data_IF_314271815469
#
_entry.id   IF_314271815469
#
_cell.length_a   1.000
_cell.length_b   1.000
_cell.length_c   1.000
_cell.angle_alpha   90.00
_cell.angle_beta   90.00
_cell.angle_gamma   90.00
#
_symmetry.space_group_name_H-M   'P 1'
#
loop_
_entity.id
_entity.type
_entity.pdbx_description
1 polymer ?
#
# COMPACT_ATOMS: atom_id res chain seq x y z
N UNK A 1 -2.76 35.82 -66.03
CA UNK A 1 -2.38 34.68 -65.04
C UNK A 1 -2.63 34.36 -64.10
N UNK A 2 -2.99 33.81 -63.55
CA UNK A 2 -4.21 33.84 -61.71
C UNK A 2 -3.94 32.31 -61.54
N UNK A 3 -2.71 32.12 -60.33
CA UNK A 3 -2.38 30.68 -60.12
C UNK A 3 -3.33 30.02 -58.95
N UNK A 4 -3.84 28.73 -58.72
CA UNK A 4 -4.99 28.44 -58.29
C UNK A 4 -3.79 28.00 -57.19
N UNK A 5 -3.84 28.06 -55.76
CA UNK A 5 -3.31 27.65 -54.86
C UNK A 5 -4.42 26.93 -53.88
N UNK A 6 -4.33 25.62 -53.93
CA UNK A 6 -5.05 24.17 -52.94
C UNK A 6 -4.56 24.97 -51.44
N UNK A 7 -5.72 24.51 -50.28
CA UNK A 7 -4.82 24.66 -48.82
C UNK A 7 -4.33 24.26 -48.81
N UNK A 8 -3.02 23.53 -48.37
CA UNK A 8 -2.40 22.72 -47.52
C UNK A 8 -3.02 22.71 -45.93
N UNK A 9 -3.73 21.57 -46.06
CA UNK A 9 -4.41 20.96 -44.68
C UNK A 9 -2.72 20.35 -43.58
N UNK A 10 -2.24 21.03 -42.90
CA UNK A 10 -1.35 20.35 -41.86
C UNK A 10 -2.25 19.61 -41.23
N UNK A 11 -1.28 18.53 -41.06
CA UNK A 11 -1.58 16.77 -39.80
C UNK A 11 -1.29 17.30 -38.60
N UNK A 12 -2.54 18.00 -37.73
CA UNK A 12 -1.80 18.19 -36.24
C UNK A 12 -2.19 17.02 -35.58
N UNK A 13 -0.45 16.81 -35.21
CA UNK A 13 0.04 16.52 -33.81
C UNK A 13 -0.58 15.25 -32.75
N UNK A 14 -1.70 14.74 -33.25
CA UNK A 14 -2.73 13.55 -32.82
C UNK A 14 -1.59 12.77 -32.20
N UNK A 15 -0.10 12.42 -32.43
CA UNK A 15 0.40 11.67 -31.59
C UNK A 15 0.89 11.62 -29.98
N UNK A 16 1.14 13.21 -29.98
CA UNK A 16 1.61 13.66 -28.71
C UNK A 16 1.08 13.73 -27.50
N UNK A 17 -0.60 13.64 -27.87
CA UNK A 17 -1.52 13.62 -26.98
C UNK A 17 -1.60 12.53 -26.13
N UNK A 18 -1.78 11.59 -27.28
CA UNK A 18 -1.91 9.93 -26.53
C UNK A 18 -0.83 9.39 -25.88
N UNK A 19 0.50 9.96 -25.78
CA UNK A 19 1.40 9.57 -25.08
C UNK A 19 1.23 10.14 -23.57
N UNK A 20 1.07 11.47 -23.41
CA UNK A 20 0.76 12.32 -22.33
C UNK A 20 -0.47 11.76 -21.43
N UNK A 21 -1.66 11.54 -22.12
CA UNK A 21 -2.90 10.21 -20.99
C UNK A 21 -2.03 9.31 -20.82
N UNK A 22 -1.19 8.48 -21.87
CA UNK A 22 -1.07 7.22 -20.59
C UNK A 22 -0.06 7.35 -19.48
N UNK A 23 0.87 8.63 -19.51
CA UNK A 23 1.78 8.91 -18.46
C UNK A 23 0.97 9.19 -17.02
N UNK A 24 -0.68 10.11 -17.24
CA UNK A 24 -1.70 10.16 -16.15
C UNK A 24 -2.28 9.09 -15.65
N UNK A 25 -2.48 8.23 -16.87
CA UNK A 25 -2.94 6.69 -16.11
C UNK A 25 -2.21 5.88 -15.52
N UNK A 26 -0.94 5.92 -15.84
CA UNK A 26 0.18 5.00 -15.13
C UNK A 26 0.13 5.06 -13.82
N UNK A 27 -0.24 6.10 -13.27
CA UNK A 27 0.74 6.56 -11.69
C UNK A 27 -0.45 6.22 -10.63
N UNK A 28 -1.78 6.37 -11.09
CA UNK A 28 -2.82 6.21 -10.53
C UNK A 28 -2.97 4.62 -9.94
N UNK A 29 -2.48 3.88 -10.61
CA UNK A 29 -2.43 2.44 -10.37
C UNK A 29 -1.31 1.58 -9.62
N UNK A 30 -0.60 2.26 -9.05
CA UNK A 30 0.57 2.41 -8.11
C UNK A 30 0.12 2.86 -6.87
N UNK A 31 -0.46 3.25 -6.73
CA UNK A 31 -1.11 3.84 -5.46
C UNK A 31 -1.20 2.52 -4.29
N UNK A 32 0.03 3.05 -3.55
CA UNK A 32 0.38 1.90 -2.28
C UNK A 32 -0.13 1.79 -0.90
N UNK A 33 -1.19 0.66 -1.30
CA UNK A 33 -2.12 0.89 -0.17
C UNK A 33 -1.68 -0.06 1.18
N UNK A 34 -1.73 0.56 2.56
CA UNK A 34 -1.57 -0.06 3.54
C UNK A 34 -2.59 -0.47 4.75
N UNK A 35 -2.50 -1.46 4.97
CA UNK A 35 -3.44 -2.30 5.91
C UNK A 35 -3.09 -2.27 7.58
N UNK A 36 -3.73 -1.51 8.53
CA UNK A 36 -3.25 -1.45 9.96
C UNK A 36 -4.38 -2.91 10.68
N UNK A 37 -3.26 -3.97 10.87
CA UNK A 37 -3.85 -4.92 11.60
C UNK A 37 -3.43 -4.51 13.32
N UNK A 38 -4.55 -5.00 14.00
CA UNK A 38 -4.19 -4.56 15.08
C UNK A 38 -4.11 -6.36 15.70
N UNK A 39 -2.91 -7.06 16.36
CA UNK A 39 -2.27 -8.52 16.41
C UNK A 39 -2.29 -8.66 17.95
N UNK A 40 -2.17 -9.55 18.48
CA UNK A 40 -2.03 -10.06 19.91
C UNK A 40 -1.67 -11.35 19.74
N UNK A 41 -0.01 -11.84 20.27
CA UNK A 41 0.52 -12.95 20.30
C UNK A 41 0.00 -13.41 21.68
N UNK A 42 -0.78 -14.65 21.32
CA UNK A 42 -0.82 -15.79 22.54
C UNK A 42 0.04 -16.37 23.01
N UNK A 43 0.80 -16.53 22.82
CA UNK A 43 2.08 -17.59 23.17
C UNK A 43 3.47 -16.57 22.88
N UNK A 44 4.72 -17.47 23.33
CA UNK A 44 6.07 -17.14 23.51
C UNK A 44 6.29 -17.11 22.25
N UNK A 45 5.83 -17.75 21.26
CA UNK A 45 6.05 -18.39 19.57
C UNK A 45 5.41 -17.13 19.13
N UNK A 46 4.34 -16.65 19.14
CA UNK A 46 3.64 -15.11 18.50
C UNK A 46 4.82 -14.20 18.66
N UNK A 47 5.05 -14.15 19.77
CA UNK A 47 5.90 -12.72 20.45
C UNK A 47 7.32 -12.58 19.74
N UNK A 48 7.66 -14.26 19.60
CA UNK A 48 9.41 -14.41 18.79
C UNK A 48 9.26 -13.82 17.23
N UNK A 49 7.95 -14.21 16.77
CA UNK A 49 7.50 -14.05 15.63
C UNK A 49 7.20 -12.69 15.25
N UNK A 50 6.44 -11.60 15.99
CA UNK A 50 6.56 -10.12 15.81
C UNK A 50 7.97 -9.39 16.11
N UNK A 51 9.08 -9.84 17.22
CA UNK A 51 9.98 -9.92 16.86
C UNK A 51 11.09 -9.57 16.08
N UNK A 52 10.73 -10.87 15.07
CA UNK A 52 11.80 -11.16 13.60
C UNK A 52 10.69 -10.14 12.71
N UNK A 53 9.93 -10.00 12.68
CA UNK A 53 9.21 -8.85 11.96
C UNK A 53 9.91 -7.74 11.89
N UNK A 54 9.79 -7.00 12.90
CA UNK A 54 10.66 -5.57 13.47
C UNK A 54 11.83 -5.78 12.77
N UNK A 55 12.34 -6.92 12.53
CA UNK A 55 13.91 -6.95 11.89
C UNK A 55 14.24 -7.06 10.63
N UNK A 56 12.59 -7.22 10.04
CA UNK A 56 12.30 -7.87 8.77
C UNK A 56 11.85 -6.54 7.77
N UNK A 57 11.42 -5.22 8.45
CA UNK A 57 10.94 -4.00 8.10
C UNK A 57 11.13 -3.98 6.86
N UNK A 58 12.45 -3.78 6.47
CA UNK A 58 12.98 -3.37 5.16
C UNK A 58 12.69 -3.98 3.88
N UNK A 59 11.99 -5.72 4.52
CA UNK A 59 11.73 -6.42 3.47
C UNK A 59 10.05 -6.35 3.08
N UNK A 60 9.46 -6.39 3.45
CA UNK A 60 7.70 -6.11 4.37
C UNK A 60 7.08 -4.83 4.22
N UNK A 61 8.20 -3.63 4.26
CA UNK A 61 7.38 -2.22 4.55
C UNK A 61 6.10 -2.30 5.76
N UNK A 62 6.97 -2.58 6.64
CA UNK A 62 6.66 -3.21 8.03
C UNK A 62 6.34 -2.41 9.23
N UNK A 63 5.43 -1.33 9.16
CA UNK A 63 5.41 -0.19 10.60
C UNK A 63 4.94 -0.30 11.90
N UNK A 64 5.48 -0.19 12.89
CA UNK A 64 5.08 -0.65 14.01
C UNK A 64 4.17 0.49 14.70
N UNK A 65 3.25 1.07 14.65
CA UNK A 65 2.73 1.90 15.38
C UNK A 65 2.57 1.59 16.56
N UNK A 66 2.31 0.40 17.50
CA UNK A 66 2.82 0.39 18.79
C UNK A 66 3.20 -1.15 18.68
N UNK A 67 4.19 -1.02 19.53
CA UNK A 67 4.67 -2.32 19.84
C UNK A 67 3.95 -2.98 20.94
N UNK A 68 4.22 -4.28 21.07
CA UNK A 68 4.13 -4.87 22.19
C UNK A 68 4.84 -5.18 23.08
N UNK A 69 4.37 -4.76 24.43
CA UNK A 69 5.56 -4.97 25.53
C UNK A 69 5.49 -6.06 26.71
N UNK A 70 5.04 -6.92 26.43
CA UNK A 70 4.70 -7.91 27.21
C UNK A 70 3.74 -8.92 26.37
N UNK A 71 4.02 -10.47 26.82
CA UNK A 71 2.87 -11.14 26.55
C UNK A 71 1.88 -10.88 26.52
N UNK A 72 0.23 -11.03 25.57
CA UNK A 72 -1.24 -10.80 25.95
C UNK A 72 -1.11 -9.10 25.63
N UNK A 73 0.12 -8.90 25.42
CA UNK A 73 -0.19 -7.16 24.79
C UNK A 73 -0.22 -7.04 23.26
N UNK A 74 -1.32 -6.19 22.77
CA UNK A 74 -1.40 -6.30 21.20
C UNK A 74 -0.30 -5.28 20.91
N UNK A 75 -0.14 -5.17 19.64
CA UNK A 75 0.81 -4.52 18.81
C UNK A 75 -0.04 -4.12 17.40
N UNK A 76 -0.19 -3.06 17.20
CA UNK A 76 -0.36 -2.08 15.79
C UNK A 76 0.48 -2.12 14.42
N UNK A 77 0.12 -2.79 13.87
CA UNK A 77 1.06 -2.75 12.85
C UNK A 77 0.35 -2.35 11.39
N UNK A 78 0.95 -1.63 10.49
CA UNK A 78 0.87 -1.40 9.48
C UNK A 78 2.03 -1.96 8.28
N UNK A 79 0.90 -2.52 7.81
CA UNK A 79 1.62 -3.66 6.35
C UNK A 79 1.55 -3.05 5.19
N UNK A 80 1.85 -3.15 3.92
CA UNK A 80 1.64 -2.84 2.55
C UNK A 80 0.57 -3.95 1.64
N UNK A 81 -0.46 -3.96 1.48
CA UNK A 81 -1.16 -5.08 1.25
C UNK A 81 -1.14 -5.68 -0.02
N UNK A 82 -0.10 -5.53 -0.41
CA UNK A 82 0.98 -5.97 -1.49
C UNK A 82 1.41 -7.56 -0.71
N UNK A 83 1.84 -7.50 0.44
CA UNK A 83 2.24 -8.69 1.21
C UNK A 83 1.41 -9.20 2.40
N UNK A 84 -0.04 -8.54 2.16
CA UNK A 84 -0.79 -9.25 3.44
C UNK A 84 -1.46 -10.53 3.47
N UNK A 85 -1.84 -11.34 2.13
CA UNK A 85 -1.92 -12.74 2.20
C UNK A 85 -0.34 -13.31 3.19
N UNK A 86 0.58 -12.72 2.63
CA UNK A 86 1.47 -13.68 3.03
C UNK A 86 1.76 -13.50 4.65
N UNK A 87 1.60 -12.04 5.42
CA UNK A 87 1.56 -12.15 6.79
C UNK A 87 0.56 -12.39 7.58
N UNK A 88 -0.70 -12.66 6.58
CA UNK A 88 -1.69 -13.21 7.39
C UNK A 88 -1.62 -14.94 7.84
N UNK A 89 -0.69 -15.50 6.37
CA UNK A 89 -0.12 -16.76 6.61
C UNK A 89 0.42 -16.77 7.80
N UNK A 90 1.45 -16.06 8.14
CA UNK A 90 2.67 -16.00 8.95
C UNK A 90 1.91 -15.95 10.32
N UNK A 91 1.05 -15.07 10.58
CA UNK A 91 0.17 -14.66 11.99
C UNK A 91 -0.60 -16.39 12.53
N UNK A 92 -1.41 -16.66 11.15
CA UNK A 92 -1.92 -18.01 11.69
C UNK A 92 -0.98 -19.07 12.10
N UNK A 93 0.04 -18.99 11.08
CA UNK A 93 1.29 -20.10 12.13
C UNK A 93 2.15 -19.99 12.63
N UNK A 94 1.87 -18.45 13.58
CA UNK A 94 2.78 -18.16 14.43
C UNK A 94 1.39 -18.28 15.96
N UNK A 95 0.58 -18.72 15.45
CA UNK A 95 -0.80 -18.54 16.96
C UNK A 95 -0.71 -17.33 17.42
N UNK A 96 -1.11 -16.12 16.44
CA UNK A 96 -1.31 -14.52 16.82
C UNK A 96 -2.87 -14.40 16.20
N UNK A 97 -2.92 -13.98 16.80
CA UNK A 97 -4.79 -13.52 16.28
C UNK A 97 -4.94 -12.01 15.83
N UNK A 98 -5.22 -11.47 15.07
CA UNK A 98 -5.31 -10.64 14.12
C UNK A 98 -6.50 -9.66 14.07
N UNK A 99 -6.79 -9.08 13.90
CA UNK A 99 -8.03 -7.74 13.10
C UNK A 99 -7.70 -6.30 12.47
N UNK A 100 -8.50 -6.40 11.32
CA UNK A 100 -8.13 -4.96 10.53
C UNK A 100 -8.97 -3.97 11.14
N UNK A 101 -7.56 -3.09 11.48
CA UNK A 101 -8.75 -2.15 12.40
C UNK A 101 -8.68 -1.59 11.48
N UNK A 102 -7.93 -0.83 10.20
CA UNK A 102 -8.36 0.00 8.90
C UNK A 102 -7.71 -0.88 8.14
N UNK A 103 -8.36 -0.87 6.86
CA UNK A 103 -8.49 -1.35 6.00
C UNK A 103 -7.72 -0.65 4.61
N UNK A 104 -7.14 0.45 4.82
CA UNK A 104 -7.02 1.51 3.93
C UNK A 104 -6.52 2.93 4.73
N UNK A 105 -5.33 2.83 5.27
CA UNK A 105 -4.67 3.93 6.18
C UNK A 105 -4.84 5.34 5.54
N UNK A 106 -4.37 5.32 4.07
CA UNK A 106 -4.21 6.60 3.42
C UNK A 106 -5.64 7.26 3.85
N UNK A 107 -7.21 6.69 3.68
CA UNK A 107 -8.49 7.05 3.67
C UNK A 107 -8.61 7.33 5.32
N UNK A 108 -7.98 6.58 6.12
CA UNK A 108 -8.06 7.45 7.78
C UNK A 108 -7.53 8.61 7.95
N UNK A 109 -6.37 8.93 7.96
CA UNK A 109 -6.03 10.24 8.09
C UNK A 109 -6.59 11.30 7.93
N UNK A 110 -7.59 11.43 6.96
CA UNK A 110 -8.44 12.51 6.75
C UNK A 110 -10.03 12.62 7.39
N UNK A 111 -10.00 11.54 8.39
CA UNK A 111 -11.12 11.90 9.03
C UNK A 111 -10.90 11.68 10.51
N UNK A 112 -9.47 11.78 11.37
CA UNK A 112 -9.35 12.60 12.49
C UNK A 112 -8.94 13.62 12.71
N UNK A 113 -8.76 14.50 11.72
CA UNK A 113 -8.53 16.01 11.55
C UNK A 113 -9.69 17.15 11.44
N UNK A 114 -10.90 16.55 11.46
CA UNK A 114 -12.16 17.18 12.21
C UNK A 114 -12.42 17.47 13.67
#
# INVERSE_FOLDING_TARGET
MLTNKRPQTFPYNTSLYSFLVCILFFDAANAEKYILYHVQPNDSRGMHELRKLQMLDHKYQVDFWKEPSHFGDFADIMISSKHASAMEQRFRRANITYDIRVPDVEKFAIASSQ
#
